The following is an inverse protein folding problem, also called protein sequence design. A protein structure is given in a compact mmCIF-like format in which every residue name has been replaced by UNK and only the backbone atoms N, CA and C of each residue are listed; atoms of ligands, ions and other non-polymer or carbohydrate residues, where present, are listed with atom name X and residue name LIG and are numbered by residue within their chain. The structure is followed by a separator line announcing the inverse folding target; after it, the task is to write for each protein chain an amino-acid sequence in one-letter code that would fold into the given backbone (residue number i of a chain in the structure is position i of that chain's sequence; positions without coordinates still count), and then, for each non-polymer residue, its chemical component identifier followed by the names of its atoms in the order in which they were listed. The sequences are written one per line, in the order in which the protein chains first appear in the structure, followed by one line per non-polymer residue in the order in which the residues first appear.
data_IF_625673046085
#
_entry.id   IF_625673046085
#
_cell.length_a   1.000
_cell.length_b   1.000
_cell.length_c   1.000
_cell.angle_alpha   90.00
_cell.angle_beta   90.00
_cell.angle_gamma   90.00
#
_symmetry.space_group_name_H-M   'P 1'
#
loop_
_entity.id
_entity.type
_entity.pdbx_description
1 polymer ?
#
# COMPACT_ATOMS: atom_id res chain seq x y z
N UNK A 1 -57.24 37.22 25.43
CA UNK A 1 -55.76 36.97 25.63
C UNK A 1 -55.67 35.88 24.30
N UNK A 2 -55.38 36.45 23.29
CA UNK A 2 -54.44 35.20 22.80
C UNK A 2 -53.47 34.28 22.85
N UNK A 3 -53.67 32.89 22.67
CA UNK A 3 -52.72 32.00 23.16
C UNK A 3 -51.32 31.94 21.89
N UNK A 4 -50.56 32.55 22.64
CA UNK A 4 -48.96 32.74 21.95
C UNK A 4 -48.42 31.21 21.63
N UNK A 5 -48.77 30.54 22.19
CA UNK A 5 -48.29 29.08 22.99
C UNK A 5 -48.04 28.26 21.14
N UNK A 6 -48.86 28.20 20.03
CA UNK A 6 -48.41 27.48 18.71
C UNK A 6 -47.39 27.63 18.29
N UNK A 7 -46.94 28.93 17.81
CA UNK A 7 -45.89 29.08 16.92
C UNK A 7 -44.22 29.47 17.65
N UNK A 8 -44.40 29.39 19.09
CA UNK A 8 -43.41 28.78 19.95
C UNK A 8 -43.02 27.38 20.12
N UNK A 9 -44.15 26.89 19.97
CA UNK A 9 -44.24 24.84 19.61
C UNK A 9 -43.62 24.67 18.78
N UNK A 10 -43.87 25.15 17.92
CA UNK A 10 -43.76 24.78 16.35
C UNK A 10 -41.96 25.41 15.94
N UNK A 11 -41.56 26.40 16.59
CA UNK A 11 -40.37 26.82 16.34
C UNK A 11 -39.25 25.89 17.70
N UNK A 12 -40.27 25.77 18.71
CA UNK A 12 -39.03 24.55 19.17
C UNK A 12 -38.70 23.01 18.74
N UNK A 13 -40.28 23.23 18.37
CA UNK A 13 -40.22 21.63 17.26
C UNK A 13 -39.32 21.52 16.04
N UNK A 14 -39.07 22.81 15.48
CA UNK A 14 -38.25 22.77 14.01
C UNK A 14 -36.70 22.99 14.87
N UNK A 15 -36.50 23.64 15.87
CA UNK A 15 -35.31 23.88 16.31
C UNK A 15 -34.75 22.13 16.63
N UNK A 16 -35.56 21.61 17.52
CA UNK A 16 -35.45 19.76 17.66
C UNK A 16 -35.14 18.89 16.81
N UNK A 17 -35.96 19.51 15.68
CA UNK A 17 -35.77 18.59 14.04
C UNK A 17 -34.56 18.90 13.17
N UNK A 18 -34.00 20.58 13.65
CA UNK A 18 -33.08 20.73 12.97
C UNK A 18 -31.73 19.83 13.02
N UNK A 19 -31.60 19.32 11.42
CA UNK A 19 -30.98 18.39 11.39
C UNK A 19 -29.70 18.76 10.89
N UNK A 20 -28.69 18.15 12.55
CA UNK A 20 -27.19 19.14 12.34
C UNK A 20 -26.62 18.38 11.21
N UNK A 21 -26.62 19.29 10.30
CA UNK A 21 -25.54 18.52 9.00
C UNK A 21 -23.76 18.43 9.73
N UNK A 22 -24.12 17.08 9.81
CA UNK A 22 -23.01 16.16 10.04
C UNK A 22 -22.21 16.16 8.53
N UNK A 23 -21.38 17.05 8.49
CA UNK A 23 -20.66 17.06 6.69
C UNK A 23 -19.35 15.97 7.17
N UNK A 24 -20.14 14.83 6.47
CA UNK A 24 -18.73 13.72 6.47
C UNK A 24 -17.87 14.35 5.38
N UNK A 25 -16.49 14.46 5.91
CA UNK A 25 -15.18 14.92 5.31
C UNK A 25 -15.24 13.58 4.27
N UNK A 26 -14.09 14.48 3.27
CA UNK A 26 -13.61 13.27 2.24
C UNK A 26 -13.17 12.04 3.14
N UNK A 27 -13.35 11.02 2.95
CA UNK A 27 -12.63 9.59 2.86
C UNK A 27 -12.07 9.17 2.31
N UNK A 28 -10.55 8.62 2.69
CA UNK A 28 -9.86 8.47 1.22
C UNK A 28 -9.64 6.17 2.22
N UNK A 29 -9.71 5.48 0.52
CA UNK A 29 -9.10 3.90 0.69
C UNK A 29 -7.81 4.33 0.18
N UNK A 30 -6.85 3.62 0.93
CA UNK A 30 -5.36 3.45 0.44
C UNK A 30 -5.15 2.08 0.34
N UNK A 31 -4.03 1.41 -0.88
CA UNK A 31 -3.60 0.51 -0.29
C UNK A 31 -1.66 0.12 -0.51
N UNK A 32 -0.92 -0.10 0.05
CA UNK A 32 0.06 0.07 -0.07
C UNK A 32 0.88 -1.36 -0.13
N UNK A 33 1.62 -1.82 -1.40
CA UNK A 33 2.04 -3.12 -1.49
C UNK A 33 3.75 -3.17 -1.83
N UNK A 34 3.97 -4.14 -1.33
CA UNK A 34 5.61 -3.88 -0.94
C UNK A 34 6.56 -5.19 -1.09
N UNK A 35 7.16 -5.42 -2.00
CA UNK A 35 8.30 -6.49 -2.24
C UNK A 35 9.30 -6.58 -1.69
N UNK A 36 10.11 -7.41 -0.52
CA UNK A 36 11.71 -6.77 -0.36
C UNK A 36 12.57 -8.23 -0.93
N UNK A 37 13.55 -8.57 -1.31
CA UNK A 37 14.48 -9.54 -1.94
C UNK A 37 14.91 -9.86 -0.34
N UNK A 38 14.89 -11.23 -0.40
CA UNK A 38 15.87 -11.75 1.09
C UNK A 38 17.37 -11.91 0.42
N UNK A 39 18.49 -11.50 1.46
CA UNK A 39 19.64 -11.70 1.05
C UNK A 39 20.26 -13.39 0.91
N UNK A 40 20.41 -13.77 -0.39
CA UNK A 40 21.11 -15.15 -0.28
C UNK A 40 19.53 -15.91 -0.61
N UNK A 41 19.11 -15.51 -2.27
CA UNK A 41 18.31 -16.27 -3.40
C UNK A 41 17.10 -16.64 -2.38
N UNK A 42 16.76 -16.29 -1.45
CA UNK A 42 15.06 -16.05 -0.63
C UNK A 42 14.22 -15.92 -1.29
N UNK A 43 13.02 -16.58 -0.77
CA UNK A 43 11.86 -15.79 -1.41
C UNK A 43 11.90 -14.59 -1.21
N UNK A 44 11.38 -13.70 -2.14
CA UNK A 44 10.78 -11.96 -2.11
C UNK A 44 9.50 -12.05 -0.62
N UNK A 45 9.62 -11.25 0.34
CA UNK A 45 8.43 -10.91 1.51
C UNK A 45 7.79 -10.13 0.62
N UNK A 46 6.36 -10.34 0.33
CA UNK A 46 5.24 -9.30 0.32
C UNK A 46 4.43 -9.19 1.31
N UNK A 47 4.36 -7.87 1.29
CA UNK A 47 3.13 -7.10 2.21
C UNK A 47 2.28 -6.25 1.61
N UNK A 48 1.13 -6.39 1.90
CA UNK A 48 0.03 -5.41 1.44
C UNK A 48 -0.85 -5.16 2.84
N UNK A 49 -0.87 -3.64 2.63
CA UNK A 49 -1.73 -3.27 4.10
C UNK A 49 -2.67 -2.04 3.12
N UNK A 50 -3.98 -1.89 4.02
CA UNK A 50 -5.16 -1.36 3.40
C UNK A 50 -5.51 -0.49 4.20
N UNK A 51 -5.70 0.95 4.14
CA UNK A 51 -5.97 2.30 5.36
C UNK A 51 -7.46 2.54 4.89
N UNK A 52 -8.40 2.47 6.02
CA UNK A 52 -9.24 4.01 5.84
C UNK A 52 -8.91 4.92 6.24
N UNK A 53 -8.72 6.03 5.71
CA UNK A 53 -8.68 7.13 6.34
C UNK A 53 -7.25 7.36 7.04
N UNK A 54 -6.47 6.66 6.76
CA UNK A 54 -5.07 6.71 7.81
C UNK A 54 -5.01 5.36 8.45
N UNK A 55 -5.87 4.99 8.84
CA UNK A 55 -6.11 3.74 9.87
C UNK A 55 -6.04 2.53 9.36
N UNK A 56 -5.18 1.79 9.77
CA UNK A 56 -4.92 0.09 9.01
C UNK A 56 -6.02 -0.42 9.63
N UNK A 57 -6.76 -1.33 8.57
CA UNK A 57 -7.96 -2.01 8.21
C UNK A 57 -7.80 -3.57 7.75
N UNK A 58 -6.63 -3.85 7.51
CA UNK A 58 -6.13 -5.32 7.06
C UNK A 58 -4.98 -5.13 6.00
N UNK A 59 -4.39 -6.20 6.82
CA UNK A 59 -2.87 -6.74 6.24
C UNK A 59 -2.77 -7.83 6.08
N UNK A 60 -2.23 -8.42 4.71
CA UNK A 60 -1.24 -9.71 4.26
C UNK A 60 0.26 -9.51 4.88
N UNK A 61 0.87 -10.49 4.78
CA UNK A 61 2.26 -10.65 5.13
C UNK A 61 2.60 -12.33 4.79
N UNK A 62 3.50 -12.57 3.75
CA UNK A 62 4.11 -13.39 2.86
C UNK A 62 4.78 -14.61 3.86
N UNK A 63 5.21 -13.48 4.77
CA UNK A 63 6.38 -14.22 6.00
C UNK A 63 5.84 -14.76 7.12
N UNK A 64 4.43 -14.54 7.24
CA UNK A 64 3.57 -14.96 8.75
C UNK A 64 3.39 -16.44 8.66
N UNK A 65 3.27 -17.55 9.71
CA UNK A 65 3.10 -18.79 9.54
C UNK A 65 1.89 -19.28 8.86
N UNK A 66 1.03 -18.28 8.68
CA UNK A 66 -0.18 -18.86 7.78
C UNK A 66 -0.37 -17.55 7.10
N UNK A 67 -0.01 -17.53 5.92
CA UNK A 67 -0.09 -15.88 5.10
C UNK A 67 -1.71 -16.02 4.85
N UNK A 68 -2.26 -14.94 5.45
CA UNK A 68 -3.86 -15.14 4.81
C UNK A 68 -3.75 -13.24 5.30
N UNK A 69 -5.03 -12.75 4.47
CA UNK A 69 -5.60 -11.82 4.80
C UNK A 69 -6.18 -11.00 6.07
N UNK A 70 -5.46 -10.08 7.06
CA UNK A 70 -6.10 -10.36 8.58
C UNK A 70 -6.45 -8.80 9.04
N UNK A 71 -7.78 -8.60 9.90
CA UNK A 71 -8.18 -7.58 10.10
C UNK A 71 -7.41 -7.04 11.46
N UNK A 72 -7.12 -5.53 11.01
CA UNK A 72 -6.41 -4.61 11.34
C UNK A 72 -7.58 -3.67 12.70
N UNK A 73 -8.57 -3.59 11.89
CA UNK A 73 -9.46 -2.78 13.16
C UNK A 73 -11.09 -3.35 13.13
N UNK A 74 -11.08 -3.48 14.38
CA UNK A 74 -12.47 -3.86 14.80
C UNK A 74 -13.80 -4.28 14.38
N UNK A 75 -14.05 -3.30 13.54
CA UNK A 75 -15.12 -3.63 12.47
C UNK A 75 -14.84 -4.21 11.29
N UNK A 76 -13.82 -4.76 10.77
CA UNK A 76 -13.18 -5.73 10.08
C UNK A 76 -13.26 -7.35 10.31
N UNK A 77 -13.70 -7.39 11.68
CA UNK A 77 -13.57 -8.52 12.09
C UNK A 77 -15.31 -9.28 12.37
N UNK A 78 -16.44 -8.36 11.65
CA UNK A 78 -17.99 -8.61 11.01
C UNK A 78 -17.68 -9.59 10.14
N UNK A 79 -16.54 -9.64 9.15
CA UNK A 79 -16.83 -9.93 7.65
C UNK A 79 -16.65 -11.81 7.96
N UNK A 80 -17.21 -12.01 7.26
CA UNK A 80 -17.26 -14.09 7.33
C UNK A 80 -15.62 -14.40 6.84
N UNK A 81 -16.03 -15.40 6.79
CA UNK A 81 -14.79 -16.20 6.00
C UNK A 81 -14.68 -16.31 4.69
N UNK A 82 -16.22 -16.23 4.18
CA UNK A 82 -15.70 -16.02 2.45
C UNK A 82 -15.36 -14.65 1.93
N UNK A 83 -15.40 -13.40 2.72
CA UNK A 83 -14.66 -12.36 2.56
C UNK A 83 -13.16 -12.42 2.35
N UNK A 84 -12.84 -13.19 3.66
CA UNK A 84 -11.69 -13.15 4.58
C UNK A 84 -10.48 -14.01 3.25
N UNK A 85 -11.24 -15.88 3.37
CA UNK A 85 -10.80 -16.35 1.62
C UNK A 85 -10.28 -15.75 0.06
N UNK A 86 -11.60 -15.18 0.15
CA UNK A 86 -11.52 -13.62 -1.28
C UNK A 86 -10.39 -13.21 -1.31
N UNK A 87 -10.17 -12.38 -0.50
CA UNK A 87 -8.86 -11.40 -0.13
C UNK A 87 -7.62 -11.89 -0.07
N UNK A 88 -7.58 -13.18 0.83
CA UNK A 88 -6.43 -13.52 0.75
C UNK A 88 -6.30 -14.50 -0.16
N UNK A 89 -7.02 -14.74 -1.39
CA UNK A 89 -6.43 -15.16 -2.52
C UNK A 89 -6.22 -14.32 -3.51
N UNK A 90 -6.61 -13.31 -3.19
CA UNK A 90 -6.42 -11.70 -4.42
C UNK A 90 -4.97 -11.51 -3.67
N UNK A 91 -4.83 -11.52 -2.54
CA UNK A 91 -3.41 -11.10 -1.99
C UNK A 91 -2.15 -12.12 -2.81
N UNK A 92 -2.63 -12.93 -2.58
CA UNK A 92 -1.62 -14.44 -2.98
C UNK A 92 -0.79 -14.23 -4.50
N UNK A 93 -1.93 -13.56 -5.11
CA UNK A 93 -2.03 -13.75 -6.58
C UNK A 93 -0.91 -12.23 -6.93
N UNK A 94 -1.48 -11.61 -6.13
CA UNK A 94 -0.56 -10.18 -6.06
C UNK A 94 1.20 -10.72 -5.48
N UNK A 95 1.63 -11.12 -4.40
CA UNK A 95 2.72 -11.82 -4.14
C UNK A 95 3.17 -12.48 -5.02
N UNK A 96 2.95 -13.32 -5.81
CA UNK A 96 3.45 -14.28 -7.26
C UNK A 96 3.67 -12.81 -8.12
N UNK A 97 2.78 -11.98 -8.44
CA UNK A 97 2.87 -10.60 -9.80
C UNK A 97 4.18 -9.92 -9.30
N UNK A 98 4.45 -9.45 -7.99
CA UNK A 98 5.60 -9.08 -7.40
C UNK A 98 6.74 -9.94 -7.34
N UNK A 99 6.76 -10.99 -7.17
CA UNK A 99 7.81 -11.93 -7.32
C UNK A 99 8.47 -11.97 -8.36
N UNK A 100 7.53 -12.50 -9.73
CA UNK A 100 7.62 -12.07 -11.03
C UNK A 100 8.38 -10.24 -11.31
N UNK A 101 8.06 -9.51 -11.23
CA UNK A 101 8.42 -8.28 -11.45
C UNK A 101 9.67 -7.77 -10.84
N UNK A 102 9.88 -8.60 -9.69
CA UNK A 102 11.36 -8.44 -8.50
C UNK A 102 12.41 -9.50 -9.68
N UNK A 103 12.07 -10.66 -10.24
CA UNK A 103 12.87 -11.13 -10.74
C UNK A 103 13.46 -10.72 -12.12
N UNK A 104 12.33 -9.91 -12.61
CA UNK A 104 12.58 -9.19 -13.97
C UNK A 104 13.48 -7.98 -13.94
N UNK A 105 12.80 -7.05 -12.87
CA UNK A 105 13.74 -5.95 -12.40
C UNK A 105 15.66 -6.56 -11.67
N UNK A 106 15.42 -7.58 -11.12
CA UNK A 106 16.92 -7.97 -11.41
C UNK A 106 17.67 -8.48 -12.48
N UNK A 107 17.32 -9.47 -13.26
CA UNK A 107 17.61 -9.81 -14.45
C UNK A 107 18.12 -8.81 -15.41
N UNK A 108 17.32 -7.22 -15.42
CA UNK A 108 17.72 -6.10 -15.90
C UNK A 108 18.62 -5.38 -15.98
N UNK A 109 18.70 -5.34 -14.43
CA UNK A 109 19.82 -4.85 -13.27
C UNK A 109 21.02 -5.73 -13.62
N UNK A 110 21.05 -6.67 -13.95
CA UNK A 110 22.32 -7.78 -13.97
C UNK A 110 22.49 -7.39 -15.21
N UNK A 111 21.87 -7.55 -16.53
CA UNK A 111 22.67 -7.49 -17.48
C UNK A 111 22.92 -5.64 -17.90
N UNK A 112 22.57 -4.81 -17.13
CA UNK A 112 22.84 -3.85 -17.49
C UNK A 112 24.23 -3.49 -16.90
N UNK A 113 24.68 -4.60 -15.85
CA UNK A 113 26.19 -4.10 -15.26
C UNK A 113 27.32 -5.01 -16.00
N UNK A 114 27.98 -3.70 -17.10
CA UNK A 114 29.12 -3.92 -17.54
C UNK A 114 29.69 -4.67 -16.74
N UNK A 115 31.02 -5.23 -16.51
CA UNK A 115 32.23 -6.14 -16.08
C UNK A 115 33.15 -4.73 -15.79
N UNK A 116 33.64 -4.52 -14.84
CA UNK A 116 34.73 -3.00 -14.65
C UNK A 116 35.24 -2.95 -15.57
N UNK A 117 35.52 -2.00 -16.28
CA UNK A 117 36.97 -1.44 -17.13
C UNK A 117 37.95 -1.96 -16.29
N UNK A 118 39.03 -2.42 -16.45
CA UNK A 118 40.00 -2.43 -15.91
C UNK A 118 41.54 -1.52 -15.31
N UNK A 119 40.84 -0.27 -15.83
CA UNK A 119 41.97 0.83 -15.50
C UNK A 119 41.38 2.29 -15.08
N UNK A 120 39.97 2.08 -14.41
CA UNK A 120 39.10 3.43 -13.88
C UNK A 120 38.87 2.72 -12.60
N UNK A 121 39.72 2.97 -11.43
CA UNK A 121 39.12 3.43 -9.96
C UNK A 121 37.99 4.13 -9.87
N UNK A 122 36.93 4.00 -10.57
CA UNK A 122 35.66 4.52 -10.43
C UNK A 122 34.80 3.93 -10.01
N UNK A 123 34.89 2.55 -8.82
CA UNK A 123 33.96 1.51 -8.44
C UNK A 123 32.86 2.43 -8.25
N UNK A 124 32.01 3.20 -8.71
CA UNK A 124 30.79 3.70 -7.85
C UNK A 124 29.54 2.27 -7.30
N UNK A 125 29.47 2.53 -6.36
CA UNK A 125 28.77 0.85 -5.83
C UNK A 125 27.16 1.04 -6.13
N UNK A 126 27.34 0.54 -7.11
CA UNK A 126 25.77 0.86 -7.66
C UNK A 126 25.20 -0.96 -6.84
N UNK A 127 25.05 -0.27 -5.66
CA UNK A 127 23.88 -1.16 -5.02
C UNK A 127 22.88 -2.12 -5.61
N UNK A 128 21.91 -3.32 -5.35
CA UNK A 128 21.16 -4.35 -5.82
C UNK A 128 19.51 -3.40 -5.58
N UNK A 129 18.75 -3.31 -6.39
CA UNK A 129 17.55 -3.42 -6.47
C UNK A 129 16.67 -4.08 -5.56
N UNK A 130 16.27 -3.90 -4.17
CA UNK A 130 16.01 -4.87 -3.43
C UNK A 130 14.61 -4.99 -2.80
N UNK A 131 13.76 -3.70 -3.32
CA UNK A 131 12.57 -3.65 -3.09
C UNK A 131 11.56 -3.00 -3.94
N UNK A 132 10.42 -3.46 -4.53
CA UNK A 132 9.51 -3.15 -5.36
C UNK A 132 8.17 -2.54 -4.28
N UNK A 133 7.65 -1.40 -4.72
CA UNK A 133 6.56 -0.73 -4.02
C UNK A 133 5.41 0.03 -4.88
N UNK A 134 4.02 -0.58 -4.44
CA UNK A 134 2.77 0.52 -5.54
C UNK A 134 1.76 0.96 -4.28
N UNK A 135 1.25 1.64 -4.65
CA UNK A 135 -0.24 2.06 -3.60
C UNK A 135 -0.73 2.14 -5.01
N UNK A 136 -2.15 2.04 -4.12
CA UNK A 136 -3.30 2.22 -5.45
C UNK A 136 -3.71 3.81 -5.18
N UNK A 137 -3.98 3.80 -6.65
CA UNK A 137 -4.00 5.43 -7.42
C UNK A 137 -3.05 6.04 -7.98
N UNK A 138 -1.63 5.44 -7.88
CA UNK A 138 -0.61 5.66 -8.81
C UNK A 138 -0.34 4.44 -9.55
N UNK A 139 -0.45 4.28 -10.91
CA UNK A 139 -0.07 3.37 -11.70
C UNK A 139 1.32 2.91 -11.89
N UNK A 140 2.17 3.66 -11.27
CA UNK A 140 3.69 3.74 -11.19
C UNK A 140 4.13 2.63 -10.07
N UNK A 141 4.86 1.45 -10.15
CA UNK A 141 5.68 0.73 -9.83
C UNK A 141 7.33 1.47 -9.56
N UNK A 142 7.59 1.72 -8.14
CA UNK A 142 8.69 1.84 -7.82
C UNK A 142 9.32 1.05 -6.72
N UNK A 143 10.94 1.26 -7.36
CA UNK A 143 12.06 0.43 -6.49
C UNK A 143 12.78 1.12 -5.92
N UNK A 144 13.22 0.28 -4.83
CA UNK A 144 14.45 1.02 -3.92
C UNK A 144 15.78 0.08 -3.80
N UNK A 145 17.17 0.41 -3.59
CA UNK A 145 18.47 0.28 -3.55
C UNK A 145 19.21 -0.14 -1.84
N UNK A 146 20.25 -1.35 -1.81
CA UNK A 146 20.48 -1.34 -0.68
C UNK A 146 21.63 0.01 -0.68
N UNK A 147 21.52 0.42 0.79
CA UNK A 147 21.75 1.71 1.12
C UNK A 147 21.59 3.08 0.68
N UNK A 148 20.57 3.63 0.33
CA UNK A 148 19.82 4.31 0.07
C UNK A 148 19.07 5.26 1.39
N UNK A 149 19.56 5.51 2.72
CA UNK A 149 18.93 6.37 3.38
C UNK A 149 17.68 7.11 3.32
N UNK A 150 17.53 7.10 4.05
CA UNK A 150 15.86 8.24 3.97
C UNK A 150 16.49 9.80 4.16
N UNK A 151 18.09 9.79 4.35
CA UNK A 151 18.24 11.16 3.99
C UNK A 151 17.96 12.31 2.63
N UNK A 152 17.11 12.62 2.17
CA UNK A 152 17.17 13.65 1.68
C UNK A 152 17.68 13.77 0.26
N UNK A 153 17.98 13.15 -0.46
CA UNK A 153 18.41 13.19 -2.16
C UNK A 153 17.42 12.48 -2.66
N UNK A 154 16.78 13.68 -3.46
CA UNK A 154 15.92 13.29 -4.72
C UNK A 154 16.80 12.32 -5.68
N UNK A 155 16.78 10.82 -5.53
CA UNK A 155 17.02 10.55 -6.61
C UNK A 155 15.96 9.79 -7.19
N UNK A 156 15.51 10.79 -8.26
CA UNK A 156 14.51 10.38 -8.90
C UNK A 156 14.21 8.91 -9.19
N UNK A 157 12.99 8.03 -8.51
CA UNK A 157 12.80 6.97 -9.03
C UNK A 157 13.20 6.18 -10.65
N UNK A 158 14.13 6.00 -11.22
CA UNK A 158 14.20 5.44 -12.83
C UNK A 158 12.71 4.53 -12.68
N UNK A 159 11.35 5.44 -13.00
CA UNK A 159 10.54 4.49 -12.96
C UNK A 159 10.30 3.75 -14.51
N UNK A 160 10.86 2.81 -14.12
CA UNK A 160 10.69 1.47 -14.91
C UNK A 160 9.10 1.06 -15.02
N UNK A 161 8.17 1.32 -15.83
CA UNK A 161 6.83 1.05 -16.08
C UNK A 161 7.29 -0.69 -15.90
N UNK A 162 7.18 -1.35 -15.60
CA UNK A 162 6.93 -2.85 -15.31
C UNK A 162 5.52 -3.19 -15.66
N UNK A 163 4.83 -3.17 -16.79
CA UNK A 163 3.42 -3.18 -17.51
C UNK A 163 3.46 -4.94 -16.61
N UNK A 164 2.10 -4.53 -15.90
CA UNK A 164 1.85 -5.97 -15.56
C UNK A 164 0.80 -6.40 -16.65
N UNK A 165 0.86 -7.93 -17.52
CA UNK A 165 0.31 -8.48 -17.96
C UNK A 165 -1.35 -8.28 -17.62
#
# INVERSE_FOLDING_TARGET
MGAMAPRTLLLLLAAALAPTQTRAGPHSLRYFETAVSRPGLGEPRYISVGYVDNKEFVRFDSDAENPRMEPRARWMEQEGPEYWERETQKAKGQEQSFRVNLRTLLGYYNQSQAPPLPDTGTGADRGVPQALTRSSGCPAVTWSRTGASSAGTSSSPTTAAITSP
#
